data_IF_395102218913
#
_entry.id   IF_395102218913
#
_cell.length_a   1.000
_cell.length_b   1.000
_cell.length_c   1.000
_cell.angle_alpha   90.00
_cell.angle_beta   90.00
_cell.angle_gamma   90.00
#
_symmetry.space_group_name_H-M   'P 1'
#
loop_
_entity.id
_entity.type
_entity.pdbx_description
1 polymer ?
#
# COMPACT_ATOMS: atom_id res chain seq x y z
N UNK A 1 4.39 2.37 7.64
CA UNK A 1 4.75 2.79 5.61
C UNK A 1 4.47 1.87 4.64
N UNK A 2 3.61 2.69 3.94
CA UNK A 2 3.07 2.24 2.46
C UNK A 2 4.63 2.46 1.28
N UNK A 3 4.88 1.04 1.03
CA UNK A 3 5.84 1.26 -0.01
C UNK A 3 5.54 1.31 -1.52
N UNK A 4 5.70 2.09 -2.05
CA UNK A 4 5.47 2.05 -3.68
C UNK A 4 6.28 1.43 -4.37
N UNK A 5 7.38 1.92 -4.66
CA UNK A 5 8.92 1.16 -4.92
C UNK A 5 9.87 1.37 -4.14
N UNK A 6 10.65 0.26 -4.98
CA UNK A 6 12.68 0.70 -3.92
C UNK A 6 13.23 0.02 -5.17
N UNK A 7 15.00 0.55 -4.89
CA UNK A 7 15.95 0.03 -5.95
C UNK A 7 16.47 -1.46 -5.34
N UNK A 8 17.54 -2.08 -6.36
CA UNK A 8 18.09 -2.97 -5.55
C UNK A 8 19.25 -3.15 -4.15
N UNK A 9 19.46 -2.34 -4.11
CA UNK A 9 19.82 -1.73 -2.19
C UNK A 9 18.87 -1.38 -1.74
N UNK A 10 17.92 -0.68 -2.10
CA UNK A 10 16.68 -0.31 -1.50
C UNK A 10 15.80 -1.26 -0.62
N UNK A 11 15.93 -2.80 -1.31
CA UNK A 11 15.60 -3.62 -1.11
C UNK A 11 16.14 -4.34 -0.13
N UNK A 12 17.59 -4.23 0.31
CA UNK A 12 18.41 -4.84 1.42
C UNK A 12 18.00 -4.03 2.75
N UNK A 13 17.92 -2.47 3.00
CA UNK A 13 17.66 -1.77 3.29
C UNK A 13 16.25 -2.01 4.05
N UNK A 14 15.12 -2.27 3.10
CA UNK A 14 13.89 -2.55 3.42
C UNK A 14 13.48 -3.39 4.41
N UNK A 15 14.25 -4.70 4.07
CA UNK A 15 14.48 -6.28 5.10
C UNK A 15 15.25 -5.48 6.10
N UNK A 16 16.58 -4.76 6.47
CA UNK A 16 16.36 -4.30 8.00
C UNK A 16 15.04 -3.02 8.87
N UNK A 17 14.81 -2.32 7.67
CA UNK A 17 13.45 -1.69 8.20
C UNK A 17 12.74 -2.30 8.68
N UNK A 18 12.00 -3.70 8.04
CA UNK A 18 10.96 -4.54 8.52
C UNK A 18 11.51 -5.23 9.69
N UNK A 19 12.64 -5.03 10.34
CA UNK A 19 12.60 -6.08 11.53
C UNK A 19 12.40 -5.07 12.47
N UNK A 20 13.25 -3.95 12.54
CA UNK A 20 13.34 -2.59 13.72
C UNK A 20 12.37 -1.61 13.40
N UNK A 21 11.26 -1.63 12.43
CA UNK A 21 9.75 -0.73 12.78
C UNK A 21 8.86 -1.15 13.74
N UNK A 22 8.80 -0.41 14.38
CA UNK A 22 7.75 -0.17 15.21
C UNK A 22 5.93 -0.17 14.24
N UNK A 23 6.34 0.14 13.10
CA UNK A 23 5.45 0.81 12.46
C UNK A 23 4.93 -0.18 11.35
N UNK A 24 4.03 -1.10 10.54
CA UNK A 24 3.86 -2.06 9.87
C UNK A 24 4.56 -1.55 8.62
N UNK A 25 5.41 -2.48 7.56
CA UNK A 25 5.28 -1.77 6.34
C UNK A 25 4.76 -2.72 5.47
N UNK A 26 3.71 -1.74 4.95
CA UNK A 26 3.16 -2.54 3.97
C UNK A 26 3.41 -2.57 2.58
N UNK A 27 3.90 -3.24 1.83
CA UNK A 27 4.43 -4.05 0.45
C UNK A 27 3.08 -4.54 -0.36
N UNK A 28 2.30 -5.30 0.03
CA UNK A 28 1.36 -5.50 -0.76
C UNK A 28 0.42 -5.05 -0.01
N UNK A 29 -1.11 -4.47 -0.44
CA UNK A 29 -2.34 -3.77 0.22
C UNK A 29 -2.97 -5.05 0.89
N UNK A 30 -3.46 -5.84 0.15
CA UNK A 30 -3.71 -7.31 0.75
C UNK A 30 -3.57 -8.02 1.63
N UNK A 31 -1.73 -8.02 1.61
CA UNK A 31 -1.75 -8.76 2.48
C UNK A 31 -1.75 -8.11 4.18
N UNK A 32 -1.91 -6.80 3.91
CA UNK A 32 -1.71 -5.79 5.12
C UNK A 32 -3.43 -5.99 5.54
N UNK A 33 -4.04 -6.14 4.72
CA UNK A 33 -5.92 -6.39 5.01
C UNK A 33 -5.76 -7.49 5.98
N UNK A 34 -5.59 -8.27 5.24
CA UNK A 34 -5.47 -9.93 6.10
C UNK A 34 -4.80 -9.59 7.46
N UNK A 35 -4.04 -8.62 7.74
CA UNK A 35 -3.54 -8.77 9.08
C UNK A 35 -4.08 -7.75 9.82
N UNK A 36 -4.86 -6.59 9.87
CA UNK A 36 -5.66 -5.80 10.33
C UNK A 36 -6.97 -6.42 10.85
N UNK A 37 -7.71 -7.88 9.63
CA UNK A 37 -8.35 -8.77 10.39
C UNK A 37 -8.26 -9.37 11.29
N UNK A 38 -7.23 -9.33 11.50
CA UNK A 38 -6.58 -10.64 12.55
C UNK A 38 -6.46 -9.27 13.94
N UNK A 39 -6.56 -8.21 13.97
CA UNK A 39 -6.18 -7.31 15.11
C UNK A 39 -7.05 -7.29 16.18
N UNK A 40 -7.15 -7.95 17.07
CA UNK A 40 -8.05 -8.34 18.43
C UNK A 40 -9.10 -6.63 18.93
N UNK A 41 -7.96 -5.77 18.77
CA UNK A 41 -8.41 -4.21 19.25
C UNK A 41 -9.64 -3.52 18.23
N UNK A 42 -11.01 -3.66 18.48
CA UNK A 42 -11.67 -3.11 16.99
C UNK A 42 -11.56 -1.69 17.11
N UNK A 43 -10.97 -0.90 18.22
CA UNK A 43 -10.65 0.37 17.66
C UNK A 43 -9.65 0.98 16.91
N UNK A 44 -8.87 0.07 17.41
CA UNK A 44 -7.06 0.25 16.40
C UNK A 44 -7.40 -0.35 14.68
N UNK A 45 -8.40 -1.68 14.13
CA UNK A 45 -8.75 -2.15 13.42
C UNK A 45 -9.40 -1.24 12.32
N UNK A 46 -10.37 -0.43 13.30
CA UNK A 46 -12.09 0.57 12.20
C UNK A 46 -10.40 1.43 11.84
N UNK A 47 -9.92 2.15 12.83
CA UNK A 47 -9.20 3.02 12.19
C UNK A 47 -7.83 2.85 11.39
N UNK A 48 -6.96 1.94 11.21
CA UNK A 48 -6.24 1.36 10.26
C UNK A 48 -7.10 1.04 9.27
N UNK A 49 -8.32 0.70 9.05
CA UNK A 49 -9.50 0.50 7.94
C UNK A 49 -9.74 1.49 7.22
N UNK A 50 -10.05 2.80 7.82
CA UNK A 50 -10.39 4.03 7.81
C UNK A 50 -9.11 4.84 6.86
N UNK A 51 -7.84 4.66 7.58
CA UNK A 51 -6.80 5.29 6.55
C UNK A 51 -6.79 4.86 5.21
N UNK A 52 -6.94 3.46 5.25
CA UNK A 52 -6.89 2.61 4.30
C UNK A 52 -7.75 3.06 3.34
N UNK A 53 -9.05 2.93 3.62
CA UNK A 53 -10.50 3.80 2.87
C UNK A 53 -9.92 5.09 2.26
N UNK A 54 -9.25 6.11 3.05
CA UNK A 54 -8.55 7.21 2.52
C UNK A 54 -7.65 7.16 0.99
N UNK A 55 -7.17 6.42 0.88
CA UNK A 55 -5.71 5.95 0.54
C UNK A 55 -6.47 5.78 -0.72
N UNK A 56 -7.48 4.50 -0.82
CA UNK A 56 -7.69 3.73 -1.67
C UNK A 56 -8.99 5.13 -2.69
N UNK A 57 -9.37 5.90 -1.68
CA UNK A 57 -10.32 6.51 -2.26
C UNK A 57 -9.88 7.66 -2.85
N UNK A 58 -8.72 7.95 -2.62
CA UNK A 58 -7.82 9.46 -3.20
C UNK A 58 -7.53 8.57 -4.45
N UNK A 59 -6.55 7.67 -4.82
CA UNK A 59 -5.97 6.74 -5.36
C UNK A 59 -7.51 6.67 -6.91
N UNK A 60 -8.59 6.10 -6.57
CA UNK A 60 -9.79 6.10 -7.46
C UNK A 60 -10.55 7.64 -7.93
N UNK A 61 -10.27 8.01 -7.54
CA UNK A 61 -10.49 9.00 -7.62
C UNK A 61 -9.31 9.80 -8.39
N UNK A 62 -8.34 9.99 -8.61
CA UNK A 62 -7.47 10.51 -9.20
C UNK A 62 -7.00 10.07 -10.72
N UNK A 63 -7.83 8.49 -10.84
CA UNK A 63 -7.27 7.64 -11.50
C UNK A 63 -8.82 8.40 -12.44
N UNK A 64 -9.61 8.87 -12.47
CA UNK A 64 -10.82 9.84 -13.06
C UNK A 64 -9.86 10.85 -13.89
N UNK A 65 -9.35 10.99 -13.76
CA UNK A 65 -8.54 12.43 -14.14
C UNK A 65 -7.36 12.04 -15.82
N UNK A 66 -6.77 10.37 -15.53
CA UNK A 66 -6.30 10.23 -16.66
C UNK A 66 -7.22 10.01 -18.48
N UNK A 67 -6.47 11.09 -19.21
CA UNK A 67 -7.00 11.36 -20.75
C UNK A 67 -7.45 10.45 -21.54
N UNK A 68 -7.01 9.16 -21.08
CA UNK A 68 -7.32 7.61 -22.10
C UNK A 68 -8.35 7.06 -20.83
N UNK A 69 -9.11 6.49 -21.40
CA UNK A 69 -10.27 6.03 -20.58
C UNK A 69 -10.15 4.76 -20.54
N UNK A 70 -9.30 3.86 -20.80
CA UNK A 70 -8.19 2.74 -20.40
C UNK A 70 -7.82 2.73 -19.15
N UNK A 71 -7.45 3.96 -18.95
CA UNK A 71 -6.41 4.43 -17.58
C UNK A 71 -7.34 4.84 -16.57
N UNK A 72 -8.32 4.98 -16.87
CA UNK A 72 -9.96 5.09 -15.50
C UNK A 72 -10.01 3.82 -14.50
N UNK A 73 -9.11 3.08 -14.45
CA UNK A 73 -9.25 1.93 -13.77
C UNK A 73 -8.94 1.87 -12.20
N UNK A 74 -10.64 1.87 -11.73
CA UNK A 74 -10.52 1.60 -10.52
C UNK A 74 -9.55 0.60 -9.70
N UNK A 75 -9.44 0.69 -8.17
CA UNK A 75 -8.30 -0.30 -7.54
C UNK A 75 -6.95 -0.42 -8.03
N UNK A 76 -6.16 0.61 -8.30
CA UNK A 76 -4.55 0.92 -8.52
C UNK A 76 -3.92 0.17 -7.87
N UNK A 77 -4.45 0.49 -6.45
CA UNK A 77 -3.67 -0.28 -4.77
C UNK A 77 -3.38 -1.45 -4.94
N UNK A 78 -4.66 -2.31 -5.54
CA UNK A 78 -4.44 -3.65 -5.08
C UNK A 78 -3.64 -4.57 -6.59
N UNK A 79 -3.58 -3.59 -8.29
CA UNK A 79 -3.58 -4.29 -9.00
C UNK A 79 -1.93 -3.88 -9.43
N UNK A 80 -1.76 -2.14 -9.41
CA UNK A 80 -0.23 -1.98 -9.71
C UNK A 80 0.81 -2.54 -8.56
N UNK A 81 2.11 -3.60 -9.32
CA UNK A 81 2.85 -3.45 -8.43
C UNK A 81 3.59 -2.70 -8.16
N UNK A 82 4.51 -3.11 -7.26
CA UNK A 82 5.50 -2.30 -6.51
C UNK A 82 6.61 -1.72 -7.35
N UNK A 83 6.97 -0.74 -7.99
CA UNK A 83 7.85 -0.07 -8.91
C UNK A 83 9.02 -0.90 -8.38
N UNK A 84 9.97 -1.72 -9.09
CA UNK A 84 11.44 -1.80 -8.82
C UNK A 84 12.97 -1.47 -9.65
N UNK A 85 13.34 -0.36 -9.45
CA UNK A 85 14.10 0.23 -9.89
C UNK A 85 15.38 -0.97 -10.30
N UNK A 86 15.42 -1.17 -11.61
CA UNK A 86 16.85 -1.78 -12.36
C UNK A 86 17.47 -0.83 -12.43
N UNK A 87 19.15 -1.87 -11.43
CA UNK A 87 20.30 -0.30 -12.09
C UNK A 87 20.52 -0.17 -13.47
#
# INVERSE_FOLDING_TARGET
ARVLGFSKKGKTLLRVIKKSSSTPLISKLSNYLRQIISEENNNVRNRLIKMLDYDILATDIYVLGNKKAEDRVARLDFTHKIVIKKD
#
